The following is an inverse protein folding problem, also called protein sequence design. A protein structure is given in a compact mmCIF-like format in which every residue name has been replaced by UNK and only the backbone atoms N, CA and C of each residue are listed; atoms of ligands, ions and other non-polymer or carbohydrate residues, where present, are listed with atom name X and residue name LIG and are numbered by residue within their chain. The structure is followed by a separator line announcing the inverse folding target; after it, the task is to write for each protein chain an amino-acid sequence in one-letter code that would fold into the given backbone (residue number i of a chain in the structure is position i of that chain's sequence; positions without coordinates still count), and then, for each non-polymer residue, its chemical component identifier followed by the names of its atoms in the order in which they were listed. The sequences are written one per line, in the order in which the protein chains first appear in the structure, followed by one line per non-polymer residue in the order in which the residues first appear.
data_IF_629510157394
#
_entry.id   IF_629510157394
#
_cell.length_a   1.000
_cell.length_b   1.000
_cell.length_c   1.000
_cell.angle_alpha   90.00
_cell.angle_beta   90.00
_cell.angle_gamma   90.00
#
_symmetry.space_group_name_H-M   'P 1'
#
loop_
_entity.id
_entity.type
_entity.pdbx_description
1 polymer ?
#
# COMPACT_ATOMS: atom_id res chain seq x y z
N UNK A 1 26.13 -8.12 -5.64
CA UNK A 1 24.69 -7.07 -6.42
C UNK A 1 24.08 -8.39 -7.18
N UNK A 2 23.36 -8.99 -6.60
CA UNK A 2 22.52 -9.96 -7.58
C UNK A 2 21.23 -9.30 -8.35
N UNK A 3 21.19 -8.76 -9.28
CA UNK A 3 19.73 -8.17 -10.67
C UNK A 3 18.93 -9.64 -10.19
N UNK A 4 17.38 -8.99 -9.78
CA UNK A 4 16.72 -10.06 -9.75
C UNK A 4 15.65 -9.80 -10.97
N UNK A 5 15.84 -10.26 -11.78
CA UNK A 5 14.70 -10.13 -12.89
C UNK A 5 13.20 -10.63 -12.65
N UNK A 6 12.57 -9.90 -12.43
CA UNK A 6 10.96 -10.42 -12.40
C UNK A 6 10.31 -10.83 -13.94
N UNK A 7 10.21 -12.43 -14.33
CA UNK A 7 9.94 -12.55 -15.26
C UNK A 7 8.75 -12.67 -14.90
N UNK A 8 7.99 -12.22 -16.27
CA UNK A 8 6.01 -12.25 -16.16
C UNK A 8 5.81 -13.15 -16.95
N UNK A 9 5.57 -14.42 -16.65
CA UNK A 9 5.05 -15.35 -18.41
C UNK A 9 3.73 -14.82 -18.86
N UNK A 10 3.32 -14.36 -19.77
CA UNK A 10 2.53 -13.95 -20.59
C UNK A 10 2.30 -15.18 -21.61
N UNK A 11 1.07 -16.27 -21.36
CA UNK A 11 0.68 -16.45 -22.02
C UNK A 11 -0.15 -16.21 -23.62
N UNK A 12 0.58 -16.60 -24.49
CA UNK A 12 0.09 -16.57 -25.52
C UNK A 12 -0.65 -17.18 -26.39
N UNK A 13 -2.27 -17.25 -26.38
CA UNK A 13 -2.94 -18.01 -26.94
C UNK A 13 -3.34 -17.64 -28.60
N UNK A 14 -2.27 -18.45 -29.72
CA UNK A 14 -2.77 -18.18 -31.29
C UNK A 14 -4.39 -18.71 -31.58
N UNK A 15 -4.78 -17.44 -32.00
CA UNK A 15 -5.69 -17.73 -32.91
C UNK A 15 -5.88 -17.47 -34.04
N UNK A 16 -5.67 -17.99 -35.38
CA UNK A 16 -5.55 -17.67 -37.10
C UNK A 16 -6.97 -17.47 -37.32
N UNK A 17 -7.03 -16.18 -37.78
CA UNK A 17 -7.89 -16.04 -39.46
C UNK A 17 -7.83 -14.45 -39.93
N UNK A 18 -7.72 -15.31 -41.55
CA UNK A 18 -7.06 -14.64 -42.37
C UNK A 18 -8.28 -13.38 -42.84
N UNK A 19 -7.51 -11.94 -43.03
CA UNK A 19 -8.49 -11.00 -44.34
C UNK A 19 -8.21 -9.74 -44.02
N UNK A 20 -7.70 -8.91 -44.77
CA UNK A 20 -7.49 -8.03 -45.35
C UNK A 20 -7.15 -6.06 -44.70
N UNK A 21 -6.51 -5.79 -45.22
CA UNK A 21 -6.16 -3.83 -45.51
C UNK A 21 -5.87 -3.29 -44.36
N UNK A 22 -4.97 -2.63 -44.70
CA UNK A 22 -3.94 -1.40 -44.14
C UNK A 22 -4.17 -0.72 -43.19
N UNK A 23 -3.02 -0.39 -42.77
CA UNK A 23 -2.56 0.48 -41.40
C UNK A 23 -3.08 1.88 -40.88
N UNK A 24 -3.55 1.90 -39.35
CA UNK A 24 -3.87 3.18 -38.91
C UNK A 24 -2.25 2.80 -37.79
N UNK A 25 -1.17 3.40 -37.59
CA UNK A 25 -0.54 3.29 -36.80
C UNK A 25 -1.16 4.07 -35.59
N UNK A 26 -1.55 3.33 -35.14
CA UNK A 26 -1.64 4.28 -33.04
C UNK A 26 -0.44 3.11 -32.04
N UNK A 27 1.10 4.03 -32.37
CA UNK A 27 1.66 3.66 -31.51
C UNK A 27 1.90 4.84 -30.37
N UNK A 28 0.62 4.10 -29.64
CA UNK A 28 0.52 4.48 -28.35
C UNK A 28 0.29 3.38 -27.59
N UNK A 29 1.81 2.87 -27.57
CA UNK A 29 2.29 2.07 -26.42
C UNK A 29 2.54 3.01 -25.38
N UNK A 30 1.95 2.45 -24.46
CA UNK A 30 1.37 2.69 -22.95
C UNK A 30 3.49 2.37 -22.41
N UNK A 31 4.63 2.99 -22.13
CA UNK A 31 5.03 2.18 -21.28
C UNK A 31 4.73 2.23 -20.29
N UNK A 32 4.56 0.96 -19.44
CA UNK A 32 4.58 0.75 -18.39
C UNK A 32 5.80 0.86 -17.33
N UNK A 33 5.74 1.59 -16.98
CA UNK A 33 6.92 2.55 -16.16
C UNK A 33 7.24 0.95 -15.12
N UNK A 34 8.38 0.31 -15.34
CA UNK A 34 8.49 -1.16 -14.22
C UNK A 34 8.99 -0.26 -13.18
N UNK A 35 8.67 -1.12 -12.34
CA UNK A 35 9.16 -1.04 -10.57
C UNK A 35 10.77 -1.54 -10.51
N UNK A 36 11.24 -0.80 -10.33
CA UNK A 36 12.95 -0.69 -9.70
C UNK A 36 13.12 -0.88 -8.20
N UNK A 37 13.61 -1.46 -7.89
CA UNK A 37 13.63 -1.87 -5.84
C UNK A 37 14.22 -0.92 -5.91
N UNK A 38 14.68 -0.23 -4.38
CA UNK A 38 15.10 0.72 -3.75
C UNK A 38 16.09 0.51 -2.83
N UNK A 39 16.93 0.94 -1.76
CA UNK A 39 17.33 1.01 -0.51
C UNK A 39 16.64 1.90 0.05
N UNK A 40 15.84 2.15 1.04
CA UNK A 40 14.66 3.01 1.83
C UNK A 40 15.79 3.34 2.77
N UNK A 41 17.05 3.10 3.76
CA UNK A 41 17.62 4.03 4.12
C UNK A 41 18.43 5.03 3.16
N UNK A 42 18.89 4.49 1.89
CA UNK A 42 19.78 5.38 1.11
C UNK A 42 18.85 6.52 0.55
N UNK A 43 18.13 5.81 -0.28
CA UNK A 43 17.39 6.16 -1.76
C UNK A 43 15.79 7.01 -1.75
N UNK A 44 15.62 7.01 -0.14
CA UNK A 44 14.23 7.32 0.46
C UNK A 44 14.24 9.00 0.01
N UNK A 45 13.63 9.53 -0.88
CA UNK A 45 13.94 11.19 -0.82
C UNK A 45 12.97 12.15 -0.73
N UNK A 46 11.85 10.97 0.06
CA UNK A 46 10.42 12.59 0.75
C UNK A 46 10.99 13.15 2.21
N UNK A 47 10.74 13.75 2.37
CA UNK A 47 10.55 14.48 3.87
C UNK A 47 10.20 13.47 4.48
N UNK A 48 10.39 12.69 5.93
CA UNK A 48 9.30 11.79 6.62
C UNK A 48 8.59 12.57 7.14
N UNK A 49 8.69 14.13 7.33
CA UNK A 49 7.18 14.57 8.16
C UNK A 49 6.39 14.78 7.63
N UNK A 50 6.07 14.93 6.51
CA UNK A 50 5.25 14.90 5.62
C UNK A 50 5.32 13.83 4.00
N UNK A 51 5.79 12.52 4.41
CA UNK A 51 5.42 11.52 3.62
C UNK A 51 3.82 11.11 3.71
N UNK A 52 3.53 10.97 4.87
CA UNK A 52 2.32 10.80 4.90
C UNK A 52 0.56 11.59 4.70
N UNK A 53 1.61 12.96 4.71
CA UNK A 53 0.25 14.18 4.47
C UNK A 53 0.03 13.72 2.94
N UNK A 54 0.45 12.89 2.00
CA UNK A 54 0.12 12.73 0.99
C UNK A 54 -0.94 11.70 0.45
N UNK A 55 -1.44 10.95 1.48
CA UNK A 55 -2.73 10.33 1.36
C UNK A 55 -2.24 8.73 0.89
N UNK A 56 -1.20 8.30 1.56
CA UNK A 56 -0.91 6.91 1.27
C UNK A 56 -1.90 5.94 1.17
N UNK A 57 -1.73 4.73 0.00
CA UNK A 57 -2.70 3.37 0.51
C UNK A 57 -2.02 2.74 1.27
N UNK A 58 -2.50 2.22 2.30
CA UNK A 58 -2.29 0.71 2.98
C UNK A 58 -3.18 -0.25 2.61
N UNK A 59 -2.24 -1.46 1.98
CA UNK A 59 -3.00 -2.66 1.16
C UNK A 59 -2.27 -3.76 2.42
N UNK A 60 -3.60 -4.53 2.71
CA UNK A 60 -3.62 -5.89 3.74
C UNK A 60 -4.13 -6.92 3.01
N UNK A 61 -3.21 -8.27 3.35
CA UNK A 61 -3.94 -9.57 2.43
C UNK A 61 -2.79 -10.22 2.29
N UNK A 62 -3.62 -11.17 1.17
CA UNK A 62 -3.07 -11.82 0.36
C UNK A 62 -3.80 -12.43 -0.91
N UNK A 63 -3.45 -13.53 -1.66
CA UNK A 63 -4.23 -13.88 -2.83
C UNK A 63 -5.46 -14.78 -2.90
N UNK A 64 -5.91 -14.68 -1.71
CA UNK A 64 -7.05 -15.25 -1.12
C UNK A 64 -8.29 -13.84 -0.95
N UNK A 65 -7.88 -13.06 -0.30
CA UNK A 65 -8.70 -11.73 -0.06
C UNK A 65 -7.64 -10.62 0.40
N UNK A 66 -8.11 -9.63 -0.40
CA UNK A 66 -7.14 -8.36 0.38
C UNK A 66 -8.32 -6.69 0.67
N UNK A 67 -7.78 -6.23 1.36
CA UNK A 67 -8.59 -4.89 1.46
C UNK A 67 -7.32 -3.58 1.36
N UNK A 68 -7.89 -2.38 1.16
CA UNK A 68 -7.08 -0.99 0.88
C UNK A 68 -7.85 0.02 1.60
N UNK A 69 -6.99 0.64 2.12
CA UNK A 69 -7.34 2.19 2.54
C UNK A 69 -6.66 3.24 2.44
N UNK A 70 -7.13 4.65 2.70
CA UNK A 70 -6.12 5.58 2.25
C UNK A 70 -5.57 6.19 4.04
N UNK A 71 -4.44 6.05 4.28
CA UNK A 71 -3.74 6.52 5.56
C UNK A 71 -3.49 7.80 5.00
N UNK A 72 -3.39 8.73 6.28
CA UNK A 72 -2.93 10.17 6.24
C UNK A 72 -2.06 9.90 7.80
N UNK A 73 -1.74 9.46 8.20
CA UNK A 73 -1.10 9.01 9.45
C UNK A 73 -0.20 7.97 9.82
N UNK A 74 1.21 8.19 9.85
CA UNK A 74 2.22 7.29 9.93
C UNK A 74 3.44 7.70 10.60
N UNK A 75 4.68 6.73 10.45
CA UNK A 75 5.84 7.72 10.27
C UNK A 75 6.91 6.38 9.75
N UNK A 76 8.00 7.09 9.41
CA UNK A 76 9.00 6.05 8.55
C UNK A 76 10.31 6.32 10.14
N UNK A 77 10.89 5.92 10.07
CA UNK A 77 12.11 5.76 10.98
C UNK A 77 13.13 4.45 10.84
N UNK A 78 14.02 3.75 12.02
CA UNK A 78 14.37 2.53 12.56
C UNK A 78 13.58 1.91 14.18
N UNK A 79 13.25 0.55 13.96
CA UNK A 79 12.78 0.49 15.16
C UNK A 79 13.50 -0.93 15.61
N UNK A 80 14.17 -1.11 16.53
CA UNK A 80 15.15 -2.57 17.38
C UNK A 80 16.54 -2.01 16.94
N UNK A 81 16.93 -1.32 16.37
CA UNK A 81 17.75 -0.82 15.67
C UNK A 81 18.45 0.03 14.65
N UNK A 82 19.40 0.86 14.69
CA UNK A 82 20.15 1.28 12.99
C UNK A 82 19.57 0.93 12.02
N UNK A 83 19.73 -0.35 11.59
CA UNK A 83 19.62 -0.73 10.57
C UNK A 83 18.38 -1.40 10.25
N UNK A 84 17.46 -1.37 10.82
CA UNK A 84 15.50 -1.85 10.85
C UNK A 84 14.67 -0.61 10.37
N UNK A 85 14.71 -0.48 9.06
CA UNK A 85 14.08 0.57 8.73
C UNK A 85 12.68 -0.14 8.49
N UNK A 86 11.48 0.91 9.41
CA UNK A 86 10.53 0.58 9.97
C UNK A 86 9.31 1.69 9.46
N UNK A 87 8.10 1.61 9.35
CA UNK A 87 6.67 1.42 9.00
C UNK A 87 6.19 1.85 10.11
N UNK A 88 5.42 2.89 10.30
CA UNK A 88 4.25 2.93 11.19
C UNK A 88 3.23 3.25 10.50
N UNK A 89 2.16 2.37 11.31
CA UNK A 89 0.28 2.71 10.65
C UNK A 89 -0.38 2.61 11.74
N UNK A 90 -1.60 3.52 11.27
CA UNK A 90 -2.49 4.05 12.51
C UNK A 90 -3.67 3.35 11.95
N UNK A 91 -4.26 2.47 12.35
CA UNK A 91 -5.93 2.09 11.69
C UNK A 91 -6.94 1.88 12.71
N UNK A 92 -8.12 2.56 12.70
CA UNK A 92 -8.82 2.19 13.24
C UNK A 92 -10.04 0.95 14.01
N UNK A 93 -10.17 0.77 14.63
CA UNK A 93 -10.79 -0.93 14.56
C UNK A 93 -12.07 -0.79 13.91
N UNK A 94 -12.96 0.12 13.68
CA UNK A 94 -14.09 0.19 12.80
C UNK A 94 -14.07 0.17 11.60
N UNK A 95 -12.52 0.63 10.96
CA UNK A 95 -12.10 0.44 9.99
C UNK A 95 -12.00 -1.24 9.03
N UNK A 96 -12.77 -1.53 7.93
CA UNK A 96 -12.46 -2.79 7.60
C UNK A 96 -10.70 -3.56 7.24
N UNK A 97 -10.14 -2.66 7.02
CA UNK A 97 -8.75 -3.09 6.76
C UNK A 97 -7.83 -3.27 8.05
N UNK A 98 -8.61 -2.79 9.37
CA UNK A 98 -8.61 -3.20 10.38
C UNK A 98 -8.47 -4.65 11.00
N UNK A 99 -9.19 -5.47 10.22
CA UNK A 99 -9.74 -7.08 10.55
C UNK A 99 -8.69 -7.66 9.60
N UNK A 100 -8.22 -6.78 8.30
CA UNK A 100 -6.95 -7.76 7.75
C UNK A 100 -5.74 -7.06 8.09
N UNK A 101 -5.46 -6.05 9.18
CA UNK A 101 -4.16 -6.20 9.62
C UNK A 101 -4.33 -7.09 11.26
N UNK A 102 -5.47 -7.62 11.52
CA UNK A 102 -5.35 -8.49 12.90
C UNK A 102 -5.04 -9.95 12.52
N UNK A 103 -5.03 -10.68 10.88
CA UNK A 103 -5.42 -11.93 10.47
C UNK A 103 -3.67 -11.79 9.56
N UNK A 104 -3.49 -10.56 8.76
CA UNK A 104 -2.32 -11.10 8.30
C UNK A 104 -0.92 -10.68 8.48
N UNK A 105 0.30 -11.08 8.21
CA UNK A 105 1.65 -10.78 8.91
C UNK A 105 2.23 -9.51 7.90
N UNK A 106 1.89 -8.69 7.14
CA UNK A 106 2.69 -8.38 6.33
C UNK A 106 1.39 -7.04 5.96
N UNK A 107 1.72 -6.23 5.20
CA UNK A 107 1.14 -4.74 4.70
C UNK A 107 2.28 -4.31 3.46
N UNK A 108 1.91 -3.54 2.66
CA UNK A 108 2.18 -2.47 1.92
C UNK A 108 1.52 -1.17 1.73
N UNK A 109 3.00 -0.43 1.53
CA UNK A 109 2.05 1.25 1.97
C UNK A 109 2.63 1.81 0.60
N UNK A 110 1.59 2.07 -0.43
CA UNK A 110 1.66 2.94 -1.66
C UNK A 110 1.83 4.33 -1.96
N UNK A 111 2.50 4.90 -2.70
CA UNK A 111 1.85 6.39 -3.27
C UNK A 111 1.58 6.18 -4.50
N UNK A 112 0.55 6.86 -4.53
CA UNK A 112 0.23 7.50 -6.21
C UNK A 112 -0.23 9.00 -6.49
N UNK A 113 0.08 9.05 -7.24
CA UNK A 113 -0.49 10.43 -8.54
C UNK A 113 -1.58 10.83 -8.26
N UNK A 114 -2.40 9.91 -8.98
CA UNK A 114 -3.63 10.60 -8.97
C UNK A 114 -4.91 10.41 -7.79
N UNK A 115 -5.09 11.44 -7.07
CA UNK A 115 -5.96 11.64 -5.94
C UNK A 115 -7.26 10.99 -5.81
N UNK A 116 -7.61 10.86 -7.23
CA UNK A 116 -9.36 10.19 -7.21
C UNK A 116 -8.82 8.76 -6.43
N UNK A 117 -7.44 7.84 -6.63
CA UNK A 117 -7.30 6.87 -5.98
C UNK A 117 -7.45 6.50 -4.29
N UNK A 118 -6.85 8.13 -3.56
CA UNK A 118 -6.67 7.92 -2.07
C UNK A 118 -8.19 8.34 -1.83
N UNK A 119 -8.79 9.44 -2.38
CA UNK A 119 -10.04 10.11 -2.19
C UNK A 119 -11.35 8.78 -2.29
N UNK A 120 -11.22 8.07 -3.41
CA UNK A 120 -12.06 6.80 -3.22
C UNK A 120 -12.02 5.99 -2.40
N UNK A 121 -10.16 5.56 -1.94
CA UNK A 121 -10.31 4.14 -1.16
C UNK A 121 -10.36 4.89 0.46
N UNK A 122 -10.21 6.30 0.58
CA UNK A 122 -10.73 6.55 1.95
C UNK A 122 -11.91 6.95 2.16
N UNK A 123 -12.87 6.69 1.20
CA UNK A 123 -14.23 7.41 1.21
C UNK A 123 -14.93 6.05 1.20
N UNK A 124 -15.02 5.02 0.64
CA UNK A 124 -15.41 3.58 0.29
C UNK A 124 -15.12 2.83 1.03
N UNK A 125 -16.10 1.29 1.65
CA UNK A 125 -15.59 0.79 2.93
C UNK A 125 -15.30 -0.63 1.39
N UNK A 126 -14.52 -1.04 1.69
CA UNK A 126 -14.41 -2.34 1.18
C UNK A 126 -15.51 -3.59 1.33
N UNK A 127 -15.94 -3.24 2.61
CA UNK A 127 -17.36 -4.42 2.70
C UNK A 127 -18.10 -4.06 1.88
N UNK A 128 -18.23 -2.99 1.40
CA UNK A 128 -19.62 -2.73 0.26
C UNK A 128 -19.04 -3.01 -1.40
N UNK A 129 -17.75 -3.41 -1.55
CA UNK A 129 -17.70 -4.15 -2.92
C UNK A 129 -15.93 -3.61 -3.57
N UNK A 130 -15.52 -3.93 -4.11
CA UNK A 130 -14.35 -4.15 -5.05
C UNK A 130 -13.80 -3.11 -5.20
N UNK A 131 -12.82 -2.34 -4.42
CA UNK A 131 -12.51 -1.08 -4.38
C UNK A 131 -11.49 -0.47 -5.84
N UNK A 132 -10.58 -1.73 -5.48
CA UNK A 132 -9.44 -1.85 -6.79
C UNK A 132 -10.22 -1.87 -8.18
N UNK A 133 -11.43 -2.92 -8.18
CA UNK A 133 -11.83 -3.04 -9.37
C UNK A 133 -12.65 -2.11 -9.72
N UNK A 134 -13.65 -1.23 -8.57
CA UNK A 134 -14.62 0.47 -9.33
C UNK A 134 -13.08 1.15 -9.79
N UNK A 135 -12.08 1.19 -9.30
CA UNK A 135 -11.25 2.51 -9.70
C UNK A 135 -10.28 1.94 -11.02
N UNK A 136 -10.06 0.83 -11.45
CA UNK A 136 -9.69 0.36 -12.82
C UNK A 136 -8.22 -0.27 -12.21
N UNK A 137 -8.04 -0.63 -11.11
CA UNK A 137 -6.26 -0.94 -10.66
C UNK A 137 -5.98 -2.38 -10.89
N UNK A 138 -4.98 -3.10 -10.73
CA UNK A 138 -4.61 -4.25 -10.91
C UNK A 138 -3.76 -4.33 -10.03
N UNK A 139 -4.33 -5.53 -9.38
CA UNK A 139 -3.61 -6.34 -7.79
C UNK A 139 -2.25 -6.95 -8.67
N UNK A 140 -1.49 -6.87 -7.90
CA UNK A 140 -0.26 -7.85 -7.80
C UNK A 140 0.14 -8.37 -6.65
N UNK A 141 1.42 -8.96 -6.82
CA UNK A 141 2.07 -9.40 -5.16
C UNK A 141 3.13 -9.55 -5.39
N UNK A 142 3.69 -9.46 -4.49
CA UNK A 142 5.35 -9.28 -4.08
C UNK A 142 5.40 -10.95 -3.69
N UNK A 143 7.28 -11.22 -3.43
CA UNK A 143 7.53 -12.41 -3.65
C UNK A 143 6.88 -13.26 -2.02
N UNK A 144 6.60 -12.31 -1.14
CA UNK A 144 6.12 -12.64 0.00
C UNK A 144 4.58 -13.15 0.23
N UNK A 145 4.31 -12.45 -1.34
CA UNK A 145 2.60 -12.77 -1.65
C UNK A 145 1.60 -11.67 -1.04
N UNK A 146 2.45 -10.78 -0.14
CA UNK A 146 1.79 -9.62 -0.25
C UNK A 146 1.01 -8.59 -1.15
N UNK A 147 -0.25 -8.44 -1.49
CA UNK A 147 -0.90 -7.75 -2.34
C UNK A 147 -0.78 -5.97 -2.58
N UNK A 148 -0.40 -5.37 -4.12
CA UNK A 148 0.13 -4.35 -4.20
C UNK A 148 -0.61 -3.92 -5.46
N UNK A 149 -0.29 -2.81 -5.49
CA UNK A 149 -1.24 -2.56 -7.12
C UNK A 149 -0.13 -1.79 -8.27
N UNK A 150 -0.39 -2.64 -9.60
CA UNK A 150 0.63 -2.00 -10.65
C UNK A 150 0.66 -0.54 -10.68
N UNK A 151 -0.38 0.55 -10.36
CA UNK A 151 -0.49 1.70 -10.88
C UNK A 151 0.28 2.32 -9.79
N UNK A 152 0.88 1.87 -8.42
CA UNK A 152 0.93 2.80 -7.64
C UNK A 152 2.67 2.99 -8.15
N UNK A 153 3.22 4.41 -7.57
CA UNK A 153 4.27 5.32 -7.67
C UNK A 153 5.55 4.28 -7.15
N UNK A 154 5.00 4.37 -5.85
CA UNK A 154 6.09 3.90 -4.46
C UNK A 154 5.30 2.58 -4.08
N UNK A 155 6.01 1.36 -4.02
CA UNK A 155 5.48 0.06 -2.85
C UNK A 155 6.61 -0.12 -1.99
N UNK A 156 6.18 0.46 -0.75
CA UNK A 156 6.84 -0.32 0.70
C UNK A 156 6.13 -1.70 1.18
N UNK A 157 6.99 -2.47 1.34
CA UNK A 157 6.57 -3.60 1.75
C UNK A 157 6.94 -3.73 3.43
N UNK A 158 5.71 -3.96 4.22
CA UNK A 158 6.37 -4.41 5.62
C UNK A 158 5.65 -5.68 6.27
N UNK A 159 7.22 -6.37 7.24
CA UNK A 159 6.33 -7.38 8.13
C UNK A 159 5.86 -7.02 9.71
N UNK A 160 4.85 -7.07 10.01
CA UNK A 160 4.70 -6.51 11.14
C UNK A 160 5.27 -6.83 12.27
N UNK A 161 5.83 -5.97 12.89
CA UNK A 161 7.12 -6.54 14.05
C UNK A 161 6.19 -6.17 15.30
N UNK A 162 5.14 -5.54 15.70
CA UNK A 162 4.06 -5.33 16.54
C UNK A 162 3.01 -4.29 16.24
N UNK A 163 1.99 -4.46 17.12
CA UNK A 163 0.75 -3.96 17.34
C UNK A 163 0.17 -3.69 18.57
N UNK A 164 0.05 -2.42 18.79
CA UNK A 164 -0.44 -1.79 20.11
C UNK A 164 -1.65 -1.12 19.96
N UNK A 165 -2.57 -1.88 20.71
CA UNK A 165 -3.86 -1.23 21.01
C UNK A 165 -3.97 -0.53 22.08
N UNK A 166 -4.08 0.98 21.23
CA UNK A 166 -4.18 2.20 22.26
C UNK A 166 -5.08 1.92 22.91
N UNK A 167 -5.22 2.86 24.30
CA UNK A 167 -6.66 3.07 25.13
C UNK A 167 -6.56 4.58 25.48
N UNK A 168 -7.92 5.33 25.74
CA UNK A 168 -7.83 6.65 26.42
C UNK A 168 -6.56 6.42 27.59
N UNK A 169 -6.52 5.60 28.66
CA UNK A 169 -5.19 5.44 29.71
C UNK A 169 -3.80 5.72 29.09
N UNK A 170 -3.81 5.69 27.58
CA UNK A 170 -1.99 5.51 27.17
C UNK A 170 -2.22 6.95 26.96
N UNK A 171 -2.71 7.85 27.19
CA UNK A 171 -2.85 9.55 26.52
C UNK A 171 -1.92 10.13 27.86
N UNK A 172 -1.07 11.04 27.39
CA UNK A 172 -0.43 11.50 28.35
C UNK A 172 -0.81 13.20 29.01
N UNK A 173 -1.53 13.56 27.70
CA UNK A 173 -1.98 15.14 27.69
C UNK A 173 -3.55 15.01 27.28
N UNK A 174 -4.04 16.18 27.18
CA UNK A 174 -5.10 16.34 26.95
C UNK A 174 -5.78 16.58 25.33
N UNK A 175 -4.91 16.91 24.74
CA UNK A 175 -4.44 16.98 22.69
C UNK A 175 -5.54 15.64 22.28
N UNK A 176 -4.61 14.27 22.29
CA UNK A 176 -5.64 13.19 21.74
C UNK A 176 -6.60 12.54 22.57
N UNK A 177 -6.80 13.07 23.72
CA UNK A 177 -8.19 12.92 24.43
C UNK A 177 -9.36 13.93 24.04
N UNK A 178 -8.82 14.96 23.58
CA UNK A 178 -10.34 16.30 22.82
C UNK A 178 -10.64 15.55 21.40
N UNK A 179 -9.24 15.02 20.51
CA UNK A 179 -9.40 14.43 19.16
C UNK A 179 -10.07 13.31 19.04
N UNK A 180 -9.95 12.58 20.25
CA UNK A 180 -10.99 11.39 20.22
C UNK A 180 -12.27 11.29 20.76
N UNK A 181 -12.66 12.33 21.25
CA UNK A 181 -13.54 12.24 21.61
C UNK A 181 -14.99 12.75 20.76
N UNK A 182 -15.83 12.04 20.88
CA UNK A 182 -17.12 11.44 19.97
C UNK A 182 -16.22 10.74 18.44
N UNK A 183 -15.12 10.49 18.25
CA UNK A 183 -14.89 10.07 17.15
C UNK A 183 -14.80 8.12 17.15
N UNK A 184 -16.11 7.69 16.53
CA UNK A 184 -16.76 6.82 16.32
C UNK A 184 -16.10 5.41 15.53
N UNK A 185 -15.02 5.71 15.22
CA UNK A 185 -14.34 4.68 14.61
C UNK A 185 -13.49 4.02 15.42
N UNK A 186 -13.06 4.53 16.52
CA UNK A 186 -12.15 4.00 17.62
C UNK A 186 -10.99 4.87 17.87
N UNK A 187 -10.67 3.80 19.31
CA UNK A 187 -9.04 4.86 18.61
C UNK A 187 -8.27 3.61 18.57
N UNK A 188 -6.88 3.95 17.40
CA UNK A 188 -6.44 3.82 16.36
C UNK A 188 -5.50 2.98 17.16
N UNK A 189 -5.16 1.44 16.47
CA UNK A 189 -4.10 0.68 17.10
C UNK A 189 -2.60 1.39 16.21
N UNK A 190 -1.66 1.05 16.43
CA UNK A 190 -0.32 1.46 16.06
C UNK A 190 0.22 0.33 15.59
N UNK A 191 0.65 -0.07 14.32
CA UNK A 191 1.63 -1.20 13.86
C UNK A 191 2.56 -0.66 13.38
N UNK A 192 3.80 -1.25 13.76
CA UNK A 192 4.93 -1.19 13.35
C UNK A 192 5.58 -2.54 12.58
N UNK A 193 5.26 -2.69 10.92
CA UNK A 193 6.15 -3.32 10.30
C UNK A 193 7.24 -2.67 9.95
N UNK A 194 8.59 -3.79 10.36
CA UNK A 194 10.05 -4.17 9.05
C UNK A 194 10.13 -3.74 7.87
N UNK A 195 10.76 -2.92 6.88
CA UNK A 195 10.63 -2.64 5.82
C UNK A 195 11.26 -3.86 5.23
N UNK A 196 10.60 -4.73 4.47
CA UNK A 196 11.07 -6.00 3.91
C UNK A 196 11.02 -5.88 2.31
N UNK A 197 11.31 -4.96 1.84
CA UNK A 197 10.60 -4.76 0.17
C UNK A 197 10.33 -3.05 0.03
N UNK A 198 11.31 -2.97 -0.95
CA UNK A 198 10.84 -1.26 -1.85
C UNK A 198 10.90 -1.21 -3.34
N UNK A 199 10.05 -0.65 -3.83
CA UNK A 199 10.07 -0.25 -5.19
C UNK A 199 9.07 0.94 -5.62
N UNK A 200 10.22 1.75 -6.95
CA UNK A 200 9.50 2.56 -6.93
C UNK A 200 9.71 2.66 -8.62
N UNK A 201 8.68 3.65 -9.28
CA UNK A 201 8.65 3.78 -10.91
C UNK A 201 9.90 4.69 -11.17
#
# INVERSE_FOLDING_TARGET
MKRLTLIILSAVLMGCTSGGDQPQNNTDMNEQQEFSAFDVQKDFADNGFTYFTKNLILCVGDSSESNAMTIGWGGIGNYLGHDRPAVTVYVAPARYTYEFMERHPRFTVMEFDDPKVWQYMGKYSGRDGDKAAALGLHVAYTEHGTPYYLEAKTVIECETMTAWHQTAADFRNATPKEWYDGFEAGIHTIYIGEVIGAWKK
#
